data_IF_101462305843
#
_entry.id   IF_101462305843
#
_cell.length_a   1.000
_cell.length_b   1.000
_cell.length_c   1.000
_cell.angle_alpha   90.00
_cell.angle_beta   90.00
_cell.angle_gamma   90.00
#
_symmetry.space_group_name_H-M   'P 1'
#
loop_
_entity.id
_entity.type
_entity.pdbx_description
1 polymer ?
2 water ?
#
# COMPACT_ATOMS: atom_id res chain seq x y z
N UNK A 3 5.19 -18.99 6.02
CA UNK A 3 4.96 -18.41 4.66
C UNK A 3 4.54 -16.93 4.71
N UNK A 4 5.31 -16.07 4.05
CA UNK A 4 5.01 -14.63 4.04
C UNK A 4 3.75 -14.37 3.18
N UNK A 5 2.85 -13.49 3.65
CA UNK A 5 1.69 -13.05 2.81
C UNK A 5 2.13 -12.26 1.59
N UNK A 6 1.25 -12.19 0.59
CA UNK A 6 1.47 -11.29 -0.52
C UNK A 6 0.47 -10.14 -0.42
N UNK A 7 0.98 -8.91 -0.47
CA UNK A 7 0.11 -7.73 -0.49
C UNK A 7 0.05 -7.11 -1.88
N UNK A 8 -1.08 -7.37 -2.53
CA UNK A 8 -1.48 -6.74 -3.78
C UNK A 8 -1.97 -5.34 -3.44
N UNK A 9 -1.25 -4.35 -3.95
CA UNK A 9 -1.58 -2.96 -3.75
C UNK A 9 -1.88 -2.31 -5.11
N UNK A 10 -3.08 -1.76 -5.24
CA UNK A 10 -3.49 -1.10 -6.47
C UNK A 10 -3.82 0.36 -6.20
N UNK A 11 -3.31 1.26 -7.03
CA UNK A 11 -3.58 2.67 -6.84
C UNK A 11 -4.17 3.14 -8.15
N UNK A 12 -5.40 3.65 -8.11
CA UNK A 12 -6.22 3.75 -9.33
C UNK A 12 -6.97 5.08 -9.40
N UNK A 13 -6.86 5.77 -10.53
CA UNK A 13 -7.76 6.91 -10.84
C UNK A 13 -8.72 6.45 -11.93
N UNK A 14 -10.01 6.53 -11.65
CA UNK A 14 -11.02 5.93 -12.51
C UNK A 14 -11.66 7.02 -13.37
N UNK A 15 -11.64 6.84 -14.69
CA UNK A 15 -12.35 7.73 -15.62
C UNK A 15 -13.83 7.36 -15.81
N UNK A 16 -14.14 6.08 -15.92
CA UNK A 16 -15.53 5.64 -16.13
C UNK A 16 -15.95 4.69 -15.02
N UNK A 17 -16.62 5.22 -13.99
CA UNK A 17 -16.97 4.41 -12.83
C UNK A 17 -17.91 3.26 -13.18
N UNK A 18 -18.75 3.47 -14.18
CA UNK A 18 -19.75 2.50 -14.60
C UNK A 18 -19.07 1.25 -15.14
N UNK A 19 -18.13 1.44 -16.05
CA UNK A 19 -17.37 0.32 -16.56
C UNK A 19 -16.37 -0.22 -15.54
N UNK A 20 -15.92 0.63 -14.62
CA UNK A 20 -15.01 0.17 -13.59
C UNK A 20 -15.69 -0.85 -12.68
N UNK A 21 -17.00 -0.67 -12.44
CA UNK A 21 -17.80 -1.61 -11.68
C UNK A 21 -17.85 -2.97 -12.37
N UNK A 22 -17.86 -2.97 -13.71
CA UNK A 22 -17.82 -4.18 -14.53
C UNK A 22 -16.49 -4.94 -14.32
N UNK A 23 -15.40 -4.19 -14.25
CA UNK A 23 -14.10 -4.74 -13.87
C UNK A 23 -14.13 -5.42 -12.46
N UNK A 24 -14.69 -4.72 -11.48
CA UNK A 24 -14.69 -5.20 -10.10
C UNK A 24 -15.46 -6.52 -10.05
N UNK A 25 -16.64 -6.54 -10.67
CA UNK A 25 -17.45 -7.75 -10.62
C UNK A 25 -16.89 -8.90 -11.45
N UNK A 26 -16.19 -8.60 -12.55
CA UNK A 26 -15.55 -9.65 -13.36
C UNK A 26 -14.19 -10.12 -12.80
N UNK A 27 -13.54 -9.27 -12.01
CA UNK A 27 -12.33 -9.63 -11.28
C UNK A 27 -12.63 -10.54 -10.09
N UNK A 28 -13.82 -10.39 -9.51
CA UNK A 28 -14.17 -10.99 -8.23
C UNK A 28 -14.00 -12.51 -8.10
N UNK A 29 -14.51 -13.32 -9.06
CA UNK A 29 -14.24 -14.77 -9.02
C UNK A 29 -12.74 -15.14 -9.02
N UNK A 30 -11.89 -14.40 -9.74
CA UNK A 30 -10.42 -14.64 -9.67
C UNK A 30 -9.90 -14.40 -8.26
N UNK A 31 -10.22 -13.22 -7.70
CA UNK A 31 -9.90 -12.93 -6.32
C UNK A 31 -10.32 -14.06 -5.36
N UNK A 32 -11.54 -14.55 -5.50
CA UNK A 32 -12.04 -15.59 -4.60
C UNK A 32 -11.27 -16.91 -4.74
N UNK A 33 -10.94 -17.25 -5.98
CA UNK A 33 -10.23 -18.49 -6.31
C UNK A 33 -8.87 -18.52 -5.62
N UNK A 34 -8.23 -17.35 -5.51
CA UNK A 34 -6.85 -17.28 -5.03
C UNK A 34 -6.67 -16.81 -3.58
N UNK A 35 -7.78 -16.75 -2.83
CA UNK A 35 -7.75 -16.48 -1.39
C UNK A 35 -7.59 -15.01 -1.00
N UNK A 36 -7.99 -14.10 -1.90
CA UNK A 36 -7.90 -12.64 -1.63
C UNK A 36 -8.64 -12.29 -0.35
N UNK A 37 -7.94 -11.61 0.54
CA UNK A 37 -8.54 -11.03 1.72
C UNK A 37 -8.44 -9.51 1.65
N UNK A 38 -9.52 -8.84 1.26
CA UNK A 38 -9.49 -7.39 1.08
C UNK A 38 -9.31 -6.65 2.40
N UNK A 39 -8.24 -5.87 2.51
CA UNK A 39 -7.97 -5.06 3.71
C UNK A 39 -8.48 -3.63 3.55
N UNK A 40 -8.32 -3.07 2.37
CA UNK A 40 -8.84 -1.75 2.06
C UNK A 40 -9.31 -1.81 0.62
N UNK A 41 -10.41 -1.12 0.33
CA UNK A 41 -10.95 -1.12 -1.02
C UNK A 41 -11.56 0.22 -1.38
N UNK A 42 -10.70 1.16 -1.72
CA UNK A 42 -11.12 2.52 -2.12
C UNK A 42 -11.57 3.40 -0.96
N UNK A 43 -11.21 3.00 0.27
CA UNK A 43 -11.47 3.77 1.49
C UNK A 43 -10.85 5.16 1.39
N UNK A 44 -11.32 6.09 2.21
CA UNK A 44 -10.83 7.45 2.11
C UNK A 44 -9.33 7.54 2.37
N UNK A 45 -8.69 8.40 1.59
CA UNK A 45 -7.25 8.60 1.57
C UNK A 45 -6.87 9.86 2.31
N UNK A 46 -5.96 9.73 3.26
CA UNK A 46 -5.32 10.90 3.84
C UNK A 46 -3.93 10.98 3.23
N UNK A 47 -3.72 12.00 2.41
CA UNK A 47 -2.43 12.21 1.78
C UNK A 47 -1.45 12.76 2.81
N UNK A 48 -0.29 12.11 2.95
CA UNK A 48 0.67 12.59 3.93
C UNK A 48 1.78 13.31 3.19
N UNK A 49 2.25 12.71 2.11
CA UNK A 49 3.38 13.24 1.37
C UNK A 49 3.25 12.76 -0.05
N UNK A 50 3.23 13.72 -0.98
CA UNK A 50 3.11 13.41 -2.40
C UNK A 50 1.66 13.16 -2.76
N UNK A 51 1.40 12.96 -4.05
CA UNK A 51 0.03 12.86 -4.54
C UNK A 51 -0.40 11.41 -4.61
N UNK A 52 -1.56 11.14 -4.01
CA UNK A 52 -2.21 9.82 -4.05
C UNK A 52 -3.21 9.75 -5.20
N UNK A 53 -3.40 8.56 -5.77
CA UNK A 53 -4.54 8.34 -6.67
C UNK A 53 -5.75 8.20 -5.78
N UNK A 54 -6.95 8.36 -6.34
CA UNK A 54 -8.18 8.41 -5.54
C UNK A 54 -8.62 7.08 -4.92
N UNK A 55 -8.48 6.00 -5.69
CA UNK A 55 -8.89 4.67 -5.25
C UNK A 55 -7.66 3.82 -4.96
N UNK A 56 -7.60 3.32 -3.73
CA UNK A 56 -6.45 2.52 -3.29
C UNK A 56 -6.96 1.24 -2.68
N UNK A 57 -6.40 0.13 -3.13
CA UNK A 57 -6.87 -1.19 -2.76
C UNK A 57 -5.68 -1.91 -2.17
N UNK A 58 -5.90 -2.55 -1.01
CA UNK A 58 -4.87 -3.40 -0.38
C UNK A 58 -5.49 -4.79 -0.16
N UNK A 59 -4.97 -5.79 -0.87
CA UNK A 59 -5.48 -7.15 -0.79
C UNK A 59 -4.40 -8.02 -0.18
N UNK A 60 -4.75 -8.75 0.89
CA UNK A 60 -3.87 -9.75 1.49
C UNK A 60 -4.16 -11.13 0.86
N UNK A 61 -3.11 -11.78 0.35
CA UNK A 61 -3.21 -13.10 -0.26
C UNK A 61 -2.40 -14.07 0.62
N UNK A 62 -2.74 -15.37 0.60
CA UNK A 62 -1.97 -16.33 1.41
C UNK A 62 -0.45 -16.30 1.16
N UNK A 63 -0.02 -15.89 -0.04
CA UNK A 63 1.41 -15.79 -0.36
C UNK A 63 1.55 -14.91 -1.59
N UNK A 64 2.78 -14.46 -1.87
CA UNK A 64 3.09 -13.74 -3.11
C UNK A 64 2.67 -14.56 -4.33
N UNK A 65 2.96 -15.88 -4.32
CA UNK A 65 2.62 -16.73 -5.49
C UNK A 65 1.11 -16.78 -5.76
N UNK A 66 0.31 -16.81 -4.70
CA UNK A 66 -1.15 -16.71 -4.85
C UNK A 66 -1.54 -15.42 -5.60
N UNK A 67 -0.96 -14.31 -5.17
CA UNK A 67 -1.25 -13.00 -5.72
C UNK A 67 -0.88 -12.93 -7.22
N UNK A 68 0.29 -13.49 -7.56
CA UNK A 68 0.81 -13.52 -8.93
C UNK A 68 -0.06 -14.40 -9.83
N UNK A 69 -0.43 -15.57 -9.32
CA UNK A 69 -1.26 -16.49 -10.05
C UNK A 69 -2.61 -15.85 -10.35
N UNK A 70 -3.16 -15.12 -9.37
CA UNK A 70 -4.43 -14.40 -9.54
C UNK A 70 -4.26 -13.43 -10.68
N UNK A 71 -3.21 -12.62 -10.64
CA UNK A 71 -2.98 -11.59 -11.68
C UNK A 71 -2.85 -12.23 -13.08
N UNK A 72 -2.12 -13.35 -13.18
CA UNK A 72 -1.88 -13.99 -14.51
C UNK A 72 -3.00 -14.88 -15.04
N UNK A 73 -4.02 -15.14 -14.23
CA UNK A 73 -5.12 -16.00 -14.63
C UNK A 73 -5.90 -15.36 -15.77
N UNK A 74 -6.39 -16.20 -16.71
CA UNK A 74 -7.21 -15.73 -17.82
C UNK A 74 -8.36 -14.87 -17.34
N UNK A 75 -8.96 -15.28 -16.23
CA UNK A 75 -10.10 -14.59 -15.63
C UNK A 75 -9.78 -13.15 -15.22
N UNK A 76 -8.74 -12.97 -14.39
CA UNK A 76 -8.34 -11.63 -14.01
C UNK A 76 -7.84 -10.82 -15.22
N UNK A 77 -7.04 -11.45 -16.09
CA UNK A 77 -6.51 -10.76 -17.26
C UNK A 77 -7.63 -10.24 -18.17
N UNK A 78 -8.74 -10.96 -18.24
CA UNK A 78 -9.89 -10.50 -19.05
C UNK A 78 -10.53 -9.27 -18.42
N UNK A 79 -10.79 -9.35 -17.13
CA UNK A 79 -11.28 -8.22 -16.34
C UNK A 79 -10.39 -7.00 -16.45
N UNK A 80 -9.07 -7.24 -16.38
CA UNK A 80 -8.05 -6.18 -16.38
C UNK A 80 -8.08 -5.33 -17.63
N UNK A 81 -8.44 -5.94 -18.76
CA UNK A 81 -8.54 -5.21 -20.03
C UNK A 81 -9.62 -4.14 -19.95
N UNK A 82 -10.71 -4.41 -19.23
CA UNK A 82 -11.73 -3.38 -19.00
C UNK A 82 -11.10 -2.24 -18.22
N UNK A 83 -10.42 -2.58 -17.13
CA UNK A 83 -9.83 -1.58 -16.26
C UNK A 83 -8.81 -0.74 -17.00
N UNK A 84 -7.95 -1.39 -17.78
CA UNK A 84 -6.88 -0.68 -18.49
C UNK A 84 -7.45 0.31 -19.51
N UNK A 85 -8.68 0.06 -19.97
CA UNK A 85 -9.39 1.01 -20.86
C UNK A 85 -9.91 2.23 -20.12
N UNK A 86 -10.37 2.05 -18.88
CA UNK A 86 -11.16 3.08 -18.20
C UNK A 86 -10.48 3.72 -16.98
N UNK A 87 -9.25 3.30 -16.68
CA UNK A 87 -8.53 3.83 -15.53
C UNK A 87 -7.01 3.85 -15.69
N UNK A 88 -6.37 4.76 -14.98
CA UNK A 88 -4.91 4.73 -14.84
C UNK A 88 -4.59 4.12 -13.49
N UNK A 89 -3.62 3.20 -13.46
CA UNK A 89 -3.35 2.41 -12.26
C UNK A 89 -1.90 1.99 -12.16
N UNK A 90 -1.37 2.02 -10.94
CA UNK A 90 -0.14 1.31 -10.62
C UNK A 90 -0.55 0.14 -9.76
N UNK A 91 0.04 -1.01 -10.03
CA UNK A 91 -0.25 -2.19 -9.26
C UNK A 91 1.00 -3.00 -9.03
N UNK A 92 1.11 -3.53 -7.82
CA UNK A 92 2.28 -4.28 -7.42
C UNK A 92 1.91 -5.28 -6.32
N UNK A 93 2.78 -6.26 -6.11
CA UNK A 93 2.67 -7.16 -4.97
C UNK A 93 3.92 -6.92 -4.10
N UNK A 94 3.73 -6.65 -2.82
CA UNK A 94 4.84 -6.57 -1.88
C UNK A 94 4.78 -7.79 -0.95
N UNK A 95 5.92 -8.46 -0.76
CA UNK A 95 5.94 -9.57 0.18
C UNK A 95 5.83 -9.12 1.64
N UNK A 96 4.98 -9.81 2.41
CA UNK A 96 4.79 -9.52 3.82
C UNK A 96 6.02 -9.83 4.66
N UNK A 97 6.01 -9.40 5.92
CA UNK A 97 7.16 -9.60 6.78
C UNK A 97 7.49 -11.06 7.02
N UNK A 98 8.76 -11.22 7.35
CA UNK A 98 9.55 -12.41 7.11
C UNK A 98 10.97 -11.87 6.99
N UNK B 3 -13.78 0.35 15.09
CA UNK B 3 -13.20 1.24 14.01
C UNK B 3 -12.66 0.39 12.87
N UNK B 4 -12.67 0.95 11.66
CA UNK B 4 -11.90 0.37 10.57
C UNK B 4 -10.43 0.64 10.89
N UNK B 5 -9.54 -0.25 10.46
CA UNK B 5 -8.10 -0.05 10.58
C UNK B 5 -7.63 1.12 9.70
N UNK B 6 -6.51 1.72 10.05
CA UNK B 6 -5.82 2.63 9.13
C UNK B 6 -4.60 1.95 8.52
N UNK B 7 -4.52 1.96 7.20
CA UNK B 7 -3.36 1.42 6.51
C UNK B 7 -2.42 2.54 6.04
N UNK B 8 -1.32 2.70 6.77
CA UNK B 8 -0.21 3.57 6.40
C UNK B 8 0.59 2.85 5.32
N UNK B 9 0.70 3.50 4.17
CA UNK B 9 1.41 2.95 3.04
C UNK B 9 2.48 3.95 2.60
N UNK B 10 3.74 3.52 2.66
CA UNK B 10 4.86 4.33 2.22
C UNK B 10 5.58 3.65 1.05
N UNK B 11 5.86 4.42 0.01
CA UNK B 11 6.64 3.93 -1.11
C UNK B 11 7.87 4.82 -1.16
N UNK B 12 9.07 4.22 -1.13
CA UNK B 12 10.30 4.94 -0.82
C UNK B 12 11.43 4.53 -1.77
N UNK B 13 12.15 5.51 -2.32
CA UNK B 13 13.47 5.26 -2.92
C UNK B 13 14.49 5.95 -2.01
N UNK B 14 15.43 5.18 -1.45
CA UNK B 14 16.40 5.73 -0.48
C UNK B 14 17.58 6.33 -1.25
N UNK B 15 17.95 7.57 -0.91
CA UNK B 15 19.05 8.31 -1.55
C UNK B 15 20.32 8.41 -0.70
N UNK B 16 20.22 8.00 0.56
CA UNK B 16 21.36 7.93 1.48
C UNK B 16 21.05 6.86 2.52
N UNK B 17 21.52 5.64 2.31
CA UNK B 17 21.07 4.51 3.13
C UNK B 17 21.59 4.52 4.57
N UNK B 18 22.72 5.19 4.79
CA UNK B 18 23.27 5.32 6.13
C UNK B 18 22.35 6.21 6.98
N UNK B 19 22.04 7.39 6.47
CA UNK B 19 21.14 8.30 7.17
C UNK B 19 19.68 7.83 7.19
N UNK B 20 19.30 6.88 6.31
CA UNK B 20 17.93 6.35 6.31
C UNK B 20 17.67 5.47 7.52
N UNK B 21 18.69 4.72 7.94
CA UNK B 21 18.60 3.97 9.19
C UNK B 21 18.40 4.92 10.38
N UNK B 22 18.94 6.14 10.29
CA UNK B 22 18.76 7.16 11.35
C UNK B 22 17.27 7.53 11.49
N UNK B 23 16.58 7.59 10.35
CA UNK B 23 15.14 7.80 10.32
C UNK B 23 14.38 6.59 10.88
N UNK B 24 14.78 5.39 10.44
CA UNK B 24 14.06 4.18 10.82
C UNK B 24 14.10 4.01 12.35
N UNK B 25 15.28 4.23 12.93
CA UNK B 25 15.46 4.07 14.38
C UNK B 25 14.78 5.14 15.24
N UNK B 26 14.73 6.38 14.77
CA UNK B 26 14.07 7.46 15.53
C UNK B 26 12.57 7.53 15.27
N UNK B 27 12.08 6.87 14.21
CA UNK B 27 10.64 6.79 13.96
C UNK B 27 10.03 5.69 14.83
N UNK B 28 10.83 4.67 15.13
CA UNK B 28 10.37 3.48 15.82
C UNK B 28 9.57 3.74 17.12
N UNK B 29 10.07 4.61 18.01
CA UNK B 29 9.25 4.91 19.19
C UNK B 29 7.84 5.48 18.89
N UNK B 30 7.68 6.25 17.81
CA UNK B 30 6.36 6.75 17.44
C UNK B 30 5.46 5.59 16.96
N UNK B 31 6.00 4.75 16.08
CA UNK B 31 5.27 3.60 15.60
C UNK B 31 4.79 2.73 16.77
N UNK B 32 5.67 2.48 17.73
CA UNK B 32 5.29 1.62 18.86
C UNK B 32 4.22 2.27 19.76
N UNK B 33 4.35 3.57 20.01
CA UNK B 33 3.39 4.29 20.85
C UNK B 33 1.99 4.25 20.29
N UNK B 34 1.89 4.24 18.95
CA UNK B 34 0.60 4.28 18.29
C UNK B 34 0.02 2.94 17.78
N UNK B 35 0.62 1.82 18.18
CA UNK B 35 0.12 0.50 17.80
C UNK B 35 0.38 0.08 16.36
N UNK B 36 1.49 0.52 15.77
CA UNK B 36 1.81 0.10 14.40
C UNK B 36 1.99 -1.41 14.33
N UNK B 37 1.21 -2.04 13.46
CA UNK B 37 1.41 -3.44 13.11
C UNK B 37 1.99 -3.55 11.69
N UNK B 38 3.30 -3.81 11.59
CA UNK B 38 3.97 -3.88 10.29
C UNK B 38 3.56 -5.10 9.51
N UNK B 39 2.91 -4.90 8.36
CA UNK B 39 2.53 -6.01 7.48
C UNK B 39 3.62 -6.35 6.42
N UNK B 40 4.22 -5.30 5.85
CA UNK B 40 5.31 -5.41 4.88
C UNK B 40 6.24 -4.25 5.15
N UNK B 41 7.54 -4.52 5.15
CA UNK B 41 8.54 -3.47 5.25
C UNK B 41 9.68 -3.83 4.34
N UNK B 42 9.68 -3.21 3.16
CA UNK B 42 10.79 -3.38 2.21
C UNK B 42 10.96 -4.79 1.66
N UNK B 43 9.89 -5.59 1.71
CA UNK B 43 9.90 -6.91 1.08
C UNK B 43 10.06 -6.91 -0.43
N UNK B 44 10.33 -8.10 -0.96
CA UNK B 44 10.30 -8.34 -2.38
C UNK B 44 9.08 -7.69 -3.05
N UNK B 45 9.32 -6.89 -4.10
CA UNK B 45 8.24 -6.25 -4.87
C UNK B 45 8.10 -6.91 -6.22
N UNK B 46 6.88 -7.28 -6.58
CA UNK B 46 6.58 -7.71 -7.93
C UNK B 46 5.79 -6.58 -8.60
N UNK B 47 6.40 -5.91 -9.57
CA UNK B 47 5.69 -4.88 -10.33
C UNK B 47 4.74 -5.57 -11.30
N UNK B 48 3.47 -5.18 -11.27
CA UNK B 48 2.53 -5.79 -12.17
C UNK B 48 2.24 -4.82 -13.27
N UNK B 49 1.88 -3.60 -12.89
CA UNK B 49 1.57 -2.54 -13.84
C UNK B 49 2.16 -1.28 -13.26
N UNK B 50 2.99 -0.63 -14.06
CA UNK B 50 3.65 0.59 -13.62
C UNK B 50 4.97 0.30 -12.93
N UNK B 51 5.73 1.35 -12.67
CA UNK B 51 7.00 1.23 -11.98
C UNK B 51 6.78 1.51 -10.49
N UNK B 52 7.33 0.64 -9.65
CA UNK B 52 7.25 0.74 -8.19
C UNK B 52 8.52 1.39 -7.64
N UNK B 53 8.42 2.10 -6.53
CA UNK B 53 9.61 2.48 -5.79
C UNK B 53 10.20 1.21 -5.18
N UNK B 54 11.48 1.25 -4.79
CA UNK B 54 12.18 0.03 -4.32
C UNK B 54 11.71 -0.48 -2.94
N UNK B 55 11.35 0.45 -2.06
CA UNK B 55 11.11 0.17 -0.65
C UNK B 55 9.65 0.48 -0.30
N UNK B 56 8.85 -0.56 -0.07
CA UNK B 56 7.41 -0.37 0.16
C UNK B 56 7.00 -0.90 1.51
N UNK B 57 6.21 -0.10 2.21
CA UNK B 57 5.88 -0.36 3.60
C UNK B 57 4.37 -0.27 3.77
N UNK B 58 3.81 -1.29 4.41
CA UNK B 58 2.37 -1.33 4.70
C UNK B 58 2.27 -1.59 6.20
N UNK B 59 1.65 -0.64 6.91
CA UNK B 59 1.49 -0.68 8.35
C UNK B 59 0.00 -0.60 8.70
N UNK B 60 -0.44 -1.53 9.54
CA UNK B 60 -1.83 -1.55 9.99
C UNK B 60 -1.87 -0.85 11.37
N UNK B 61 -2.72 0.17 11.49
CA UNK B 61 -2.90 0.86 12.77
C UNK B 61 -4.31 0.53 13.26
N UNK B 62 -4.58 0.67 14.58
CA UNK B 62 -5.95 0.34 15.04
C UNK B 62 -7.05 1.23 14.45
N UNK B 63 -6.68 2.39 13.91
CA UNK B 63 -7.65 3.26 13.25
C UNK B 63 -6.92 4.27 12.38
N UNK B 64 -7.65 4.95 11.50
CA UNK B 64 -7.05 6.05 10.73
C UNK B 64 -6.48 7.10 11.68
N UNK B 65 -7.25 7.42 12.72
CA UNK B 65 -6.83 8.42 13.69
C UNK B 65 -5.54 8.03 14.40
N UNK B 66 -5.35 6.74 14.69
CA UNK B 66 -4.07 6.29 15.27
C UNK B 66 -2.92 6.56 14.30
N UNK B 67 -3.17 6.28 13.01
CA UNK B 67 -2.15 6.49 11.96
C UNK B 67 -1.81 7.98 11.80
N UNK B 68 -2.84 8.82 11.72
CA UNK B 68 -2.67 10.28 11.63
C UNK B 68 -1.94 10.87 12.82
N UNK B 69 -2.34 10.48 14.02
CA UNK B 69 -1.69 10.97 15.24
C UNK B 69 -0.22 10.54 15.27
N UNK B 70 0.07 9.32 14.81
CA UNK B 70 1.46 8.86 14.76
C UNK B 70 2.25 9.77 13.83
N UNK B 71 1.77 9.96 12.60
CA UNK B 71 2.41 10.86 11.64
C UNK B 71 2.66 12.25 12.23
N UNK B 72 1.66 12.75 12.96
CA UNK B 72 1.71 14.11 13.57
C UNK B 72 2.50 14.25 14.88
N UNK B 73 2.86 13.12 15.48
CA UNK B 73 3.59 13.13 16.74
C UNK B 73 4.91 13.89 16.61
N UNK B 74 5.36 14.55 17.70
CA UNK B 74 6.64 15.28 17.68
C UNK B 74 7.77 14.33 17.22
N UNK B 75 7.77 13.11 17.75
CA UNK B 75 8.79 12.12 17.40
C UNK B 75 8.77 11.78 15.91
N UNK B 76 7.62 11.33 15.39
CA UNK B 76 7.59 11.02 13.96
C UNK B 76 7.98 12.23 13.11
N UNK B 77 7.44 13.40 13.42
CA UNK B 77 7.75 14.61 12.65
C UNK B 77 9.26 14.92 12.59
N UNK B 78 9.96 14.75 13.71
CA UNK B 78 11.42 14.93 13.71
C UNK B 78 12.16 13.89 12.83
N UNK B 79 11.77 12.63 12.95
CA UNK B 79 12.31 11.55 12.13
C UNK B 79 12.07 11.82 10.65
N UNK B 80 10.87 12.30 10.31
CA UNK B 80 10.50 12.56 8.92
C UNK B 80 11.40 13.59 8.23
N UNK B 81 11.85 14.61 8.99
CA UNK B 81 12.81 15.61 8.49
C UNK B 81 14.02 14.91 7.90
N UNK B 82 14.46 13.86 8.59
CA UNK B 82 15.62 13.10 8.17
C UNK B 82 15.27 12.40 6.86
N UNK B 83 14.13 11.69 6.85
CA UNK B 83 13.76 10.92 5.67
C UNK B 83 13.65 11.81 4.44
N UNK B 84 13.00 12.97 4.61
CA UNK B 84 12.71 13.88 3.51
C UNK B 84 13.96 14.39 2.80
N UNK B 85 15.05 14.51 3.54
CA UNK B 85 16.34 14.86 2.97
C UNK B 85 17.07 13.69 2.30
N UNK B 86 16.83 12.46 2.77
CA UNK B 86 17.60 11.30 2.29
C UNK B 86 16.82 10.29 1.45
N UNK B 87 15.59 10.63 1.07
CA UNK B 87 14.74 9.68 0.36
C UNK B 87 13.60 10.38 -0.32
N UNK B 88 13.15 9.80 -1.42
CA UNK B 88 11.90 10.25 -2.02
C UNK B 88 10.81 9.26 -1.66
N UNK B 89 9.65 9.76 -1.27
CA UNK B 89 8.60 8.89 -0.77
C UNK B 89 7.24 9.48 -1.04
N UNK B 90 6.28 8.64 -1.43
CA UNK B 90 4.87 8.98 -1.32
C UNK B 90 4.33 8.26 -0.09
N UNK B 91 3.53 8.95 0.71
CA UNK B 91 2.97 8.31 1.88
C UNK B 91 1.54 8.69 2.03
N UNK B 92 0.73 7.74 2.49
CA UNK B 92 -0.70 7.97 2.63
C UNK B 92 -1.29 7.02 3.67
N UNK B 93 -2.46 7.40 4.17
CA UNK B 93 -3.28 6.51 4.99
C UNK B 93 -4.57 6.19 4.20
N UNK B 94 -4.87 4.90 4.07
CA UNK B 94 -6.13 4.45 3.48
C UNK B 94 -6.97 3.82 4.59
N UNK B 95 -8.23 4.22 4.67
CA UNK B 95 -9.12 3.62 5.63
C UNK B 95 -9.47 2.19 5.21
N UNK B 96 -9.37 1.26 6.14
CA UNK B 96 -9.71 -0.14 5.93
C UNK B 96 -11.19 -0.39 5.70
N UNK B 97 -11.54 -1.59 5.25
CA UNK B 97 -12.95 -1.93 5.03
C UNK B 97 -13.75 -1.90 6.33
N UNK B 98 -15.04 -1.56 6.24
CA UNK B 98 -15.86 -1.39 7.43
C UNK B 98 -16.61 -2.63 7.88
#
# INVERSE_FOLDING_TARGET
GHMAKGYWIAQVDVRDSERYKDYVSTAKPAFERFGANFLARGGSVTELEGTARARNVVIEFPSVQHAIDCYNSPEYQAAAKIRQEVADAEMMIVEGIGS
GHMAKGYWIAQVDVRDSERYKDYVSTAKPAFERFGANFLARGGSVTELEGTARARNVVIEFPSVQHAIDCYNSPEYQAAAKIRQEVADAEMMIVEGIGS
#
